data_IF_990213334034
#
_entry.id   IF_990213334034
#
_cell.length_a   1.000
_cell.length_b   1.000
_cell.length_c   1.000
_cell.angle_alpha   90.00
_cell.angle_beta   90.00
_cell.angle_gamma   90.00
#
_symmetry.space_group_name_H-M   'P 1'
#
loop_
_entity.id
_entity.type
_entity.pdbx_description
1 polymer ?
#
# COMPACT_ATOMS: atom_id res chain seq x y z
N UNK A 1 -2.58 9.61 -14.05
CA UNK A 1 -1.39 9.42 -14.75
C UNK A 1 -1.66 9.01 -16.88
N UNK A 2 -2.47 7.94 -16.37
CA UNK A 2 -3.29 7.30 -18.18
C UNK A 2 -3.46 8.22 -18.76
N UNK A 3 -4.39 8.85 -18.59
CA UNK A 3 -5.13 10.81 -19.41
C UNK A 3 -3.56 11.24 -19.83
N UNK A 4 -3.15 11.67 -18.84
CA UNK A 4 -1.64 12.38 -19.11
C UNK A 4 -0.77 11.80 -20.20
N UNK A 5 -0.42 10.55 -19.89
CA UNK A 5 0.57 9.90 -21.00
C UNK A 5 -0.17 9.30 -22.44
N UNK A 6 -1.70 9.74 -22.16
CA UNK A 6 -2.47 9.42 -23.85
C UNK A 6 -2.41 11.00 -24.51
N UNK A 7 -2.28 11.99 -23.81
CA UNK A 7 -2.50 13.12 -23.99
C UNK A 7 -0.95 13.34 -24.77
N UNK A 8 -0.26 13.12 -23.96
CA UNK A 8 1.65 13.56 -23.98
C UNK A 8 1.95 12.92 -25.59
N UNK A 9 0.82 11.49 -25.97
CA UNK A 9 1.48 11.12 -27.12
C UNK A 9 0.42 11.75 -28.18
N UNK A 10 -0.56 12.43 -28.10
CA UNK A 10 -1.31 13.31 -28.64
C UNK A 10 -2.61 12.79 -28.71
N UNK A 11 -2.87 11.74 -28.16
CA UNK A 11 -4.23 11.47 -28.23
C UNK A 11 -5.14 12.74 -27.77
N UNK A 12 -6.41 12.70 -28.33
CA UNK A 12 -7.33 13.19 -27.63
C UNK A 12 -8.30 12.53 -26.44
N UNK A 13 -8.38 12.62 -25.06
CA UNK A 13 -8.69 12.55 -23.77
C UNK A 13 -9.62 13.30 -22.80
N UNK A 14 -10.72 12.61 -22.81
CA UNK A 14 -11.54 13.38 -21.97
C UNK A 14 -11.56 12.72 -20.50
N UNK A 15 -11.52 13.20 -19.43
CA UNK A 15 -11.24 12.58 -18.08
C UNK A 15 -13.45 13.13 -17.53
N UNK A 16 -13.83 11.66 -17.11
CA UNK A 16 -15.00 12.01 -16.34
C UNK A 16 -14.35 11.75 -15.10
N UNK A 17 -14.29 12.67 -13.78
CA UNK A 17 -14.95 12.31 -12.40
C UNK A 17 -15.67 12.91 -11.60
N UNK A 18 -16.16 12.00 -11.03
CA UNK A 18 -17.46 12.02 -10.14
C UNK A 18 -17.08 13.14 -9.07
N UNK A 19 -15.78 12.96 -8.74
CA UNK A 19 -15.71 14.34 -7.21
C UNK A 19 -15.32 15.71 -7.70
N UNK A 20 -15.24 16.44 -7.22
CA UNK A 20 -14.62 17.88 -7.55
C UNK A 20 -13.33 17.92 -7.63
N UNK A 21 -12.31 17.42 -7.18
CA UNK A 21 -10.85 17.36 -7.58
C UNK A 21 -10.00 15.74 -7.99
N UNK A 22 -9.21 16.03 -8.40
CA UNK A 22 -8.57 14.70 -9.15
C UNK A 22 -7.66 14.17 -7.96
N UNK A 23 -7.55 12.78 -8.05
CA UNK A 23 -6.41 11.82 -7.54
C UNK A 23 -7.14 10.76 -6.82
N UNK A 24 -8.56 10.92 -6.81
CA UNK A 24 -9.35 9.41 -6.02
C UNK A 24 -8.56 8.79 -4.71
N UNK A 25 -8.06 8.04 -4.20
CA UNK A 25 -7.32 7.65 -3.18
C UNK A 25 -6.33 8.35 -2.72
N UNK A 26 -5.57 9.13 -3.60
CA UNK A 26 -4.57 9.64 -2.82
C UNK A 26 -5.06 11.23 -2.91
N UNK A 27 -5.97 11.36 -2.71
CA UNK A 27 -6.64 12.93 -2.38
C UNK A 27 -6.58 13.44 -0.91
N UNK A 28 -6.04 14.61 -0.55
CA UNK A 28 -5.90 15.26 0.65
C UNK A 28 -6.85 16.58 0.43
N UNK A 29 -7.10 16.83 1.68
CA UNK A 29 -7.96 17.55 2.00
C UNK A 29 -7.15 19.02 3.27
N UNK A 30 -6.91 20.43 2.81
CA UNK A 30 -6.82 20.81 4.14
C UNK A 30 -7.78 21.72 4.94
N UNK A 31 -7.58 21.40 6.13
CA UNK A 31 -8.69 21.92 7.50
C UNK A 31 -7.98 22.27 8.39
N UNK A 32 -8.29 23.56 8.83
CA UNK A 32 -7.33 24.64 9.80
C UNK A 32 -6.10 24.51 9.72
N UNK A 33 -5.43 24.54 7.99
CA UNK A 33 -3.86 24.54 8.23
C UNK A 33 -3.22 23.54 8.12
N UNK A 34 -3.93 22.56 8.21
CA UNK A 34 -3.31 20.57 8.60
C UNK A 34 -3.60 20.22 7.56
N UNK A 35 -2.86 19.50 6.88
CA UNK A 35 -3.22 18.63 5.84
C UNK A 35 -3.80 17.03 5.70
N UNK A 36 -4.71 16.74 5.43
CA UNK A 36 -5.47 15.49 5.75
C UNK A 36 -5.04 14.92 4.62
N UNK A 37 -5.18 13.63 4.86
CA UNK A 37 -5.38 12.36 3.03
C UNK A 37 -6.56 11.44 3.86
N UNK A 38 -7.42 11.71 2.51
CA UNK A 38 -9.00 11.20 3.02
C UNK A 38 -8.76 9.61 2.83
N UNK A 39 -8.35 9.22 2.47
CA UNK A 39 -8.14 7.35 2.35
C UNK A 39 -6.61 6.97 2.99
N UNK A 40 -6.15 7.43 3.79
CA UNK A 40 -4.78 6.66 4.41
C UNK A 40 -3.90 7.54 4.10
N UNK A 41 -2.46 7.51 4.54
CA UNK A 41 -1.39 8.27 3.96
C UNK A 41 -0.75 7.62 2.54
N UNK A 42 -0.67 8.35 1.73
CA UNK A 42 0.03 7.98 0.15
C UNK A 42 1.53 8.45 0.23
N UNK A 43 2.64 7.85 -0.08
CA UNK A 43 3.80 8.39 -0.80
C UNK A 43 4.43 7.74 -1.70
N UNK A 44 5.31 8.58 -2.38
CA UNK A 44 6.11 7.82 -3.40
C UNK A 44 7.17 7.28 -3.16
N UNK A 45 7.48 6.02 -3.86
CA UNK A 45 8.20 5.10 -3.68
C UNK A 45 8.11 4.04 -5.16
N UNK A 46 9.50 3.45 -5.86
CA UNK A 46 9.19 2.64 -6.24
C UNK A 46 10.84 1.78 -6.35
N UNK A 47 10.69 0.96 -6.88
CA UNK A 47 12.06 0.39 -7.62
C UNK A 47 12.00 0.27 -8.38
N UNK A 48 11.41 0.31 -9.24
CA UNK A 48 11.54 0.36 -11.32
C UNK A 48 12.56 1.62 -11.27
N UNK A 49 13.16 1.64 -11.55
CA UNK A 49 13.96 2.89 -12.65
C UNK A 49 13.26 3.55 -13.51
N UNK A 50 12.72 2.69 -14.57
CA UNK A 50 12.26 3.34 -15.55
C UNK A 50 10.76 4.55 -15.18
N UNK A 51 9.89 4.20 -13.72
CA UNK A 51 9.13 4.41 -12.92
C UNK A 51 9.65 5.93 -12.43
N UNK A 52 10.17 5.65 -12.38
CA UNK A 52 11.40 6.56 -11.03
C UNK A 52 11.77 7.79 -11.95
N UNK A 53 12.32 7.08 -13.68
CA UNK A 53 13.30 8.28 -14.43
C UNK A 53 11.27 9.09 -15.27
N UNK A 54 10.62 7.93 -15.61
CA UNK A 54 9.34 8.65 -15.40
C UNK A 54 9.25 10.07 -14.84
N UNK A 55 8.54 9.75 -13.67
CA UNK A 55 8.47 10.53 -11.97
C UNK A 55 8.66 11.50 -12.20
N UNK A 56 9.95 11.41 -12.22
CA UNK A 56 11.37 13.06 -12.04
C UNK A 56 11.10 13.47 -13.34
N UNK A 57 10.49 12.92 -14.60
CA UNK A 57 10.63 14.00 -16.03
C UNK A 57 9.15 15.15 -15.57
N UNK A 58 7.84 14.75 -14.81
CA UNK A 58 7.10 15.78 -14.50
C UNK A 58 7.25 16.48 -13.47
N UNK A 59 8.25 16.06 -12.12
CA UNK A 59 8.27 16.23 -10.85
C UNK A 59 9.69 16.97 -10.61
N UNK A 60 9.94 17.84 -10.10
CA UNK A 60 11.28 17.92 -9.18
C UNK A 60 11.45 17.93 -7.87
N UNK A 61 12.92 16.88 -7.66
CA UNK A 61 12.80 16.17 -6.34
C UNK A 61 13.35 17.65 -5.67
N UNK A 62 13.29 18.66 -5.68
CA UNK A 62 13.15 19.66 -4.80
C UNK A 62 12.13 20.06 -4.41
N UNK A 63 10.74 19.15 -4.69
CA UNK A 63 9.23 19.75 -4.36
C UNK A 63 8.86 18.70 -3.43
N UNK A 64 9.94 17.84 -3.24
CA UNK A 64 9.86 16.36 -2.27
C UNK A 64 11.07 16.15 -1.15
N UNK A 65 10.63 15.97 -0.14
CA UNK A 65 11.17 15.48 1.04
C UNK A 65 11.55 13.88 0.71
N UNK A 66 12.94 12.99 1.12
CA UNK A 66 13.27 12.20 0.98
C UNK A 66 12.79 11.94 2.64
N UNK A 67 12.16 11.01 2.90
CA UNK A 67 12.11 10.76 4.28
C UNK A 67 12.18 9.20 4.88
N UNK A 68 12.81 9.16 5.65
CA UNK A 68 12.90 7.18 6.47
C UNK A 68 11.12 6.85 6.96
N UNK A 69 11.65 5.74 6.66
CA UNK A 69 10.25 5.17 7.22
C UNK A 69 10.49 4.96 8.94
N UNK A 70 9.70 5.75 9.52
CA UNK A 70 9.98 5.09 11.29
C UNK A 70 8.53 4.67 11.41
N UNK A 71 8.32 2.98 11.22
CA UNK A 71 7.10 2.41 11.62
C UNK A 71 7.41 1.91 13.23
N UNK A 72 6.19 2.30 13.89
CA UNK A 72 6.07 1.48 14.91
C UNK A 72 5.42 0.47 15.56
N UNK A 73 4.98 -0.31 16.38
CA UNK A 73 3.91 -0.72 17.35
C UNK A 73 3.41 -0.35 18.26
N UNK A 74 2.12 -0.05 18.78
CA UNK A 74 1.68 0.21 20.30
C UNK A 74 0.82 -1.27 20.65
N UNK A 75 1.83 -1.81 21.48
CA UNK A 75 1.29 -2.69 22.25
C UNK A 75 0.06 -2.14 23.51
N UNK A 76 -0.68 -3.41 23.61
CA UNK A 76 -1.88 -3.06 24.51
C UNK A 76 -1.24 -2.65 26.23
N UNK A 77 -0.44 -3.02 26.53
CA UNK A 77 0.34 -2.28 27.74
C UNK A 77 1.50 -1.29 27.80
N UNK A 78 0.91 -0.49 26.20
CA UNK A 78 1.48 0.70 26.20
C UNK A 78 3.12 0.71 25.94
N UNK A 79 3.68 -0.55 25.58
CA UNK A 79 5.05 -0.59 24.62
C UNK A 79 4.81 0.06 23.72
N UNK A 80 6.44 0.44 22.96
CA UNK A 80 6.14 1.03 21.84
C UNK A 80 6.76 -0.03 21.24
N UNK A 81 6.77 -0.69 19.60
CA UNK A 81 8.22 -1.58 19.33
C UNK A 81 8.08 -1.05 17.99
N UNK A 82 9.86 -1.00 17.56
CA UNK A 82 9.83 -0.79 16.27
C UNK A 82 8.98 -1.86 15.60
N UNK A 83 8.90 -1.82 13.56
CA UNK A 83 8.68 -2.34 13.07
C UNK A 83 9.91 -2.48 11.97
N UNK A 84 9.88 -4.31 11.53
CA UNK A 84 8.96 -5.08 11.89
C UNK A 84 9.15 -5.35 13.21
N UNK A 85 7.53 -5.91 14.18
CA UNK A 85 8.23 -6.58 15.16
C UNK A 85 9.02 -7.70 15.73
N UNK A 86 9.00 -8.69 14.40
CA UNK A 86 9.62 -10.05 14.52
C UNK A 86 11.31 -10.10 14.70
N UNK A 87 12.18 -8.59 14.59
CA UNK A 87 12.49 -8.31 14.92
C UNK A 87 13.42 -7.75 15.93
N UNK A 88 12.22 -7.58 16.86
CA UNK A 88 12.75 -6.90 18.47
C UNK A 88 11.89 -7.42 19.57
N UNK A 89 11.97 -9.08 19.12
CA UNK A 89 11.22 -9.77 20.59
C UNK A 89 12.23 -9.38 21.64
N UNK A 90 13.72 -9.00 21.24
CA UNK A 90 14.54 -8.94 22.77
C UNK A 90 14.13 -7.84 23.51
N UNK A 91 13.53 -6.74 22.89
CA UNK A 91 12.38 -6.05 23.93
C UNK A 91 11.11 -6.57 24.98
N UNK A 92 10.86 -7.68 24.64
CA UNK A 92 9.39 -7.90 25.32
C UNK A 92 10.04 -9.26 26.59
N UNK A 93 9.76 -9.40 27.72
CA UNK A 93 9.91 -10.19 28.70
C UNK A 93 10.23 -11.53 28.25
N UNK A 94 11.07 -11.72 29.22
CA UNK A 94 12.20 -13.10 29.14
C UNK A 94 11.16 -14.02 28.86
N UNK A 95 10.40 -14.41 29.43
CA UNK A 95 8.94 -16.08 29.35
C UNK A 95 8.32 -15.92 27.85
N UNK A 96 8.35 -14.40 27.61
CA UNK A 96 7.75 -13.97 26.03
C UNK A 96 8.94 -14.41 25.00
N UNK A 97 10.03 -14.05 24.97
CA UNK A 97 11.07 -14.13 24.44
C UNK A 97 11.61 -15.87 24.24
N UNK A 98 11.06 -16.53 25.37
CA UNK A 98 11.55 -18.28 25.49
C UNK A 98 10.09 -18.66 24.53
N UNK A 99 9.03 -18.83 24.65
CA UNK A 99 8.19 -19.12 23.81
C UNK A 99 8.40 -18.49 22.55
N UNK A 100 8.87 -17.52 22.15
CA UNK A 100 9.01 -17.07 20.93
C UNK A 100 9.68 -18.07 20.02
N UNK A 101 11.26 -18.14 20.98
CA UNK A 101 12.86 -19.24 20.14
C UNK A 101 12.11 -20.89 20.39
N UNK A 102 11.13 -20.88 21.27
CA UNK A 102 10.74 -21.89 20.96
C UNK A 102 9.78 -22.62 19.88
N UNK A 103 9.16 -21.59 19.53
CA UNK A 103 7.81 -21.35 18.18
C UNK A 103 8.91 -21.66 16.99
N UNK A 104 10.07 -20.90 16.79
CA UNK A 104 11.24 -20.87 15.89
C UNK A 104 11.74 -22.01 15.60
N UNK A 105 12.11 -22.70 16.78
CA UNK A 105 12.85 -24.05 16.85
C UNK A 105 11.55 -25.34 16.34
N UNK A 106 10.42 -24.97 16.60
CA UNK A 106 9.48 -26.06 16.16
C UNK A 106 8.98 -25.90 14.50
N UNK A 107 9.38 -24.51 14.07
CA UNK A 107 9.07 -24.17 12.74
C UNK A 107 10.21 -24.79 12.27
N UNK A 108 11.33 -25.01 12.43
CA UNK A 108 12.44 -25.22 11.69
C UNK A 108 12.44 -26.91 11.89
N UNK A 109 11.94 -27.66 12.81
CA UNK A 109 11.77 -28.91 13.08
C UNK A 109 10.51 -29.54 11.73
N UNK A 110 9.71 -28.91 10.77
CA UNK A 110 8.95 -28.87 10.52
C UNK A 110 8.37 -28.61 9.11
N UNK A 111 9.92 -28.72 8.47
CA UNK A 111 9.68 -28.45 7.23
C UNK A 111 8.96 -28.95 5.87
N UNK A 112 8.68 -28.25 5.25
CA UNK A 112 7.69 -28.62 3.82
C UNK A 112 5.86 -28.27 4.47
N UNK A 113 5.51 -28.01 5.50
CA UNK A 113 4.13 -27.40 5.99
C UNK A 113 3.72 -26.26 5.02
N UNK A 114 2.25 -26.74 4.02
CA UNK A 114 1.74 -25.81 3.04
C UNK A 114 0.73 -25.10 3.87
N UNK A 115 0.89 -23.86 4.10
CA UNK A 115 -0.73 -23.04 4.64
C UNK A 115 -1.51 -22.93 3.49
N UNK A 116 -2.63 -23.12 4.03
CA UNK A 116 -3.85 -23.13 3.11
C UNK A 116 -4.41 -21.66 3.45
N UNK A 117 -4.66 -21.05 4.63
CA UNK A 117 -5.45 -19.60 4.82
C UNK A 117 -3.68 -18.59 5.29
N UNK A 118 -4.47 -17.55 5.80
CA UNK A 118 -3.46 -16.45 6.44
C UNK A 118 -2.82 -16.68 7.66
N UNK A 119 -4.00 -17.44 8.24
CA UNK A 119 -3.75 -17.90 9.86
C UNK A 119 -2.58 -18.49 10.13
N UNK A 120 -2.79 -20.11 9.41
CA UNK A 120 -1.77 -21.02 9.11
C UNK A 120 -0.91 -20.78 8.37
N UNK A 121 -0.61 -19.37 7.73
CA UNK A 121 0.87 -19.00 7.06
C UNK A 121 1.55 -18.27 8.24
N UNK A 122 0.99 -16.99 8.82
CA UNK A 122 1.37 -16.20 10.00
C UNK A 122 1.84 -17.25 10.84
N UNK A 123 1.33 -18.21 11.23
CA UNK A 123 1.66 -19.58 12.06
C UNK A 123 3.01 -19.79 12.19
N UNK A 124 2.82 -20.50 10.81
CA UNK A 124 3.89 -21.28 10.29
C UNK A 124 4.92 -20.17 10.24
N UNK A 125 4.82 -19.50 9.84
CA UNK A 125 6.23 -18.48 10.03
C UNK A 125 6.67 -17.86 10.89
N UNK A 126 6.22 -17.04 11.92
CA UNK A 126 6.42 -16.63 12.90
C UNK A 126 5.65 -17.21 14.24
N UNK A 127 5.25 -17.82 14.09
CA UNK A 127 5.29 -19.08 15.28
C UNK A 127 3.41 -18.35 16.62
N UNK A 128 3.40 -19.03 16.69
CA UNK A 128 1.81 -19.15 18.08
C UNK A 128 2.22 -17.28 18.86
N UNK A 129 3.28 -17.30 19.59
CA UNK A 129 3.81 -16.53 20.79
C UNK A 129 3.39 -15.08 19.34
N UNK A 130 4.14 -14.41 18.37
CA UNK A 130 4.06 -13.65 17.39
C UNK A 130 3.01 -13.64 16.96
N UNK A 131 1.94 -14.53 16.58
CA UNK A 131 0.46 -14.51 15.88
C UNK A 131 -0.31 -13.77 16.84
N UNK A 132 -0.30 -14.19 18.33
CA UNK A 132 -1.85 -13.76 19.04
C UNK A 132 -1.20 -12.53 19.88
N UNK A 133 0.41 -11.94 20.07
CA UNK A 133 0.23 -11.00 20.54
C UNK A 133 0.12 -9.73 19.44
N UNK A 134 0.37 -9.92 18.25
CA UNK A 134 0.92 -8.86 17.06
C UNK A 134 -0.35 -9.09 16.11
N UNK A 135 0.23 -10.61 15.06
CA UNK A 135 -0.47 -10.41 13.65
C UNK A 135 -1.86 -10.64 13.70
N UNK A 136 -2.62 -11.34 14.90
CA UNK A 136 -4.03 -11.61 14.76
C UNK A 136 -4.57 -10.79 14.98
N UNK A 137 -4.68 -9.79 16.05
CA UNK A 137 -5.41 -8.46 16.07
C UNK A 137 -5.12 -7.64 15.31
N UNK A 138 -4.07 -7.12 15.08
CA UNK A 138 -3.85 -6.02 14.16
C UNK A 138 -4.46 -6.59 12.25
N UNK A 139 -4.40 -7.83 12.23
CA UNK A 139 -4.63 -8.05 10.68
C UNK A 139 -5.93 -8.37 11.22
N UNK A 140 -6.79 -8.81 12.02
CA UNK A 140 -8.18 -9.03 11.98
C UNK A 140 -8.35 -7.93 12.09
N UNK A 141 -8.28 -6.77 13.00
CA UNK A 141 -8.71 -5.18 12.45
C UNK A 141 -8.27 -4.45 10.86
N UNK A 142 -7.39 -5.13 10.20
CA UNK A 142 -7.70 -4.47 9.10
C UNK A 142 -8.15 -5.14 8.41
N UNK A 143 -8.66 -6.38 8.28
CA UNK A 143 -9.33 -6.98 7.09
C UNK A 143 -10.65 -7.28 7.87
N UNK A 144 -10.72 -6.73 8.91
CA UNK A 144 -12.64 -6.89 9.31
C UNK A 144 -12.99 -8.42 9.39
N UNK A 145 -12.11 -9.30 9.52
CA UNK A 145 -12.89 -10.74 9.15
C UNK A 145 -11.42 -12.09 10.06
N UNK A 146 -12.04 -13.10 10.36
CA UNK A 146 -11.18 -14.06 10.85
C UNK A 146 -10.22 -13.99 9.26
N UNK A 147 -8.67 -14.28 10.02
CA UNK A 147 -7.60 -14.92 9.12
C UNK A 147 -7.90 -15.97 8.39
N UNK A 148 -8.43 -16.37 9.00
CA UNK A 148 -8.91 -18.45 8.98
C UNK A 148 -9.62 -17.90 7.02
N UNK A 149 -10.57 -16.98 6.85
CA UNK A 149 -10.74 -16.59 5.80
C UNK A 149 -10.07 -15.67 4.51
N UNK A 150 -9.02 -15.44 4.75
CA UNK A 150 -8.45 -14.72 4.27
C UNK A 150 -7.25 -15.34 3.04
N UNK A 151 -7.74 -15.29 1.75
CA UNK A 151 -6.56 -16.14 0.86
C UNK A 151 -5.50 -15.58 0.96
N UNK A 152 -3.97 -16.94 0.43
CA UNK A 152 -2.79 -16.70 0.14
C UNK A 152 -2.47 -16.18 -1.14
N UNK A 153 -3.57 -15.74 -2.41
CA UNK A 153 -3.07 -15.49 -3.34
C UNK A 153 -2.81 -13.51 -3.29
N UNK A 154 -3.37 -13.02 -2.19
CA UNK A 154 -3.16 -11.33 -1.66
C UNK A 154 -1.34 -11.50 -1.39
N UNK A 155 -0.73 -12.22 -0.90
CA UNK A 155 0.73 -12.35 -0.22
C UNK A 155 1.83 -12.37 -1.36
N UNK A 156 1.82 -12.73 -2.02
CA UNK A 156 2.37 -12.74 -3.48
C UNK A 156 3.29 -11.83 -4.30
N UNK A 157 4.51 -11.64 -3.60
CA UNK A 157 5.40 -10.80 -3.02
C UNK A 157 5.22 -9.24 -2.33
N UNK A 158 4.41 -9.48 -1.77
CA UNK A 158 4.01 -8.28 -0.36
C UNK A 158 4.65 -8.24 0.54
N UNK A 159 4.85 -9.31 0.98
CA UNK A 159 5.39 -9.56 2.54
C UNK A 159 6.67 -9.79 2.16
N UNK A 160 8.05 -9.12 3.30
CA UNK A 160 9.18 -9.92 3.42
C UNK A 160 9.04 -11.26 4.01
N UNK A 161 9.57 -11.64 3.63
CA UNK A 161 9.70 -13.70 4.01
C UNK A 161 10.92 -14.26 4.77
N UNK A 162 11.21 -13.21 6.00
CA UNK A 162 12.63 -13.26 6.48
C UNK A 162 12.55 -14.74 7.03
N UNK A 163 13.82 -15.49 7.12
CA UNK A 163 14.34 -17.00 6.99
C UNK A 163 14.44 -16.72 8.49
N UNK A 164 14.11 -18.10 9.73
CA UNK A 164 14.45 -17.81 10.85
C UNK A 164 15.54 -17.72 11.13
N UNK A 165 16.72 -17.69 9.94
CA UNK A 165 17.95 -17.60 10.40
C UNK A 165 18.22 -15.88 10.38
N UNK A 166 17.92 -15.38 9.66
CA UNK A 166 17.67 -14.08 9.65
C UNK A 166 17.14 -13.01 10.64
N UNK A 167 15.72 -13.76 11.16
CA UNK A 167 14.76 -12.92 12.68
C UNK A 167 15.90 -13.06 13.45
N UNK A 168 16.50 -14.62 13.72
CA UNK A 168 17.14 -14.78 15.16
C UNK A 168 18.67 -14.11 15.02
N UNK A 169 18.99 -13.25 13.70
CA UNK A 169 20.31 -12.71 13.61
C UNK A 169 19.97 -11.45 13.58
N UNK A 170 18.92 -10.97 13.70
CA UNK A 170 18.22 -9.71 13.54
C UNK A 170 17.85 -9.24 14.91
N UNK A 171 17.63 -10.17 16.00
CA UNK A 171 16.98 -9.98 17.29
C UNK A 171 18.70 -9.89 17.62
N UNK A 172 19.48 -10.38 17.73
CA UNK A 172 20.29 -10.67 18.43
C UNK A 172 21.68 -9.48 17.95
N UNK A 173 21.34 -9.08 16.37
CA UNK A 173 22.28 -7.64 16.33
C UNK A 173 21.67 -6.15 16.39
N UNK A 174 19.96 -6.78 16.67
CA UNK A 174 19.23 -5.34 16.95
C UNK A 174 19.26 -4.63 15.31
N UNK A 175 18.97 -5.07 14.55
CA UNK A 175 18.80 -4.95 13.17
C UNK A 175 18.18 -3.82 12.96
N UNK A 176 17.88 -2.90 12.62
CA UNK A 176 17.32 -1.44 12.24
C UNK A 176 16.29 -1.53 10.87
N UNK A 177 15.35 -1.15 10.57
CA UNK A 177 14.59 -1.17 9.81
C UNK A 177 14.92 -0.49 8.95
N UNK A 178 15.68 0.19 8.91
CA UNK A 178 16.82 1.24 7.33
C UNK A 178 17.39 0.26 6.49
N UNK A 179 17.55 -1.13 7.01
CA UNK A 179 17.82 -2.16 6.37
C UNK A 179 17.12 -2.56 5.38
N UNK A 180 15.85 -2.37 5.71
CA UNK A 180 14.40 -3.25 4.78
C UNK A 180 13.85 -2.68 3.40
N UNK A 181 13.29 -3.46 2.82
CA UNK A 181 13.05 -3.08 1.44
C UNK A 181 11.67 -2.02 1.54
N UNK A 182 12.04 -0.67 0.58
CA UNK A 182 11.16 0.44 1.40
C UNK A 182 11.66 1.25 2.47
N UNK A 183 12.52 1.67 3.23
CA UNK A 183 13.27 1.86 4.43
C UNK A 183 12.59 3.52 3.78
N UNK A 184 12.87 3.86 2.73
CA UNK A 184 12.48 5.17 2.13
C UNK A 184 11.68 5.72 1.58
N UNK A 185 10.99 6.97 1.48
CA UNK A 185 10.13 7.39 0.47
C UNK A 185 9.91 8.85 0.32
N UNK A 186 9.29 9.36 -0.70
CA UNK A 186 9.41 10.65 -0.99
C UNK A 186 8.15 11.30 -0.59
N UNK A 187 7.99 12.51 -0.23
CA UNK A 187 6.80 13.05 0.19
C UNK A 187 6.74 14.69 -0.59
N UNK A 188 5.97 14.94 -1.28
CA UNK A 188 5.58 16.54 -1.53
C UNK A 188 5.67 17.28 0.30
N UNK A 189 6.20 18.77 -0.26
CA UNK A 189 6.47 19.30 1.23
C UNK A 189 5.16 20.23 1.36
N UNK A 190 4.31 20.27 0.74
CA UNK A 190 3.03 21.61 0.71
C UNK A 190 1.68 20.82 0.47
N UNK A 191 1.55 19.95 -0.46
CA UNK A 191 0.47 19.39 -0.18
C UNK A 191 0.26 17.86 -0.62
N UNK A 192 1.57 17.13 -0.55
CA UNK A 192 1.43 15.96 -0.09
C UNK A 192 1.16 15.06 -1.73
N UNK A 193 0.73 14.00 -1.19
CA UNK A 193 -0.20 13.38 -2.45
C UNK A 193 -0.76 14.20 -4.02
N UNK A 194 -1.65 14.81 -3.01
CA UNK A 194 -3.04 15.56 -4.05
C UNK A 194 -2.13 16.52 -5.15
N UNK A 195 -0.92 16.67 -4.38
CA UNK A 195 0.15 17.85 -5.88
C UNK A 195 0.66 16.82 -7.20
N UNK A 196 1.07 15.68 -6.48
CA UNK A 196 0.90 14.74 -7.83
C UNK A 196 -0.04 14.72 -8.70
N UNK A 197 -1.82 14.18 -8.06
CA UNK A 197 -2.76 14.31 -8.71
C UNK A 197 -2.85 15.93 -9.80
N UNK A 198 -3.15 17.01 -8.72
CA UNK A 198 -3.23 18.10 -9.61
C UNK A 198 -2.50 18.26 -10.79
N UNK A 199 -0.73 18.35 -10.69
CA UNK A 199 0.26 18.38 -11.54
C UNK A 199 0.35 17.41 -12.40
N UNK A 200 -0.40 16.14 -12.87
CA UNK A 200 -0.74 14.97 -13.86
C UNK A 200 -1.86 15.42 -14.45
N UNK A 201 -2.84 16.30 -13.28
CA UNK A 201 -4.10 16.80 -14.18
C UNK A 201 -4.42 17.81 -14.80
N UNK A 202 -3.55 18.55 -14.46
CA UNK A 202 -2.93 19.99 -15.37
C UNK A 202 -3.27 20.38 -16.82
N UNK A 203 -4.02 21.08 -17.38
CA UNK A 203 -4.19 21.13 -19.07
C UNK A 203 -4.76 20.02 -19.58
N UNK A 204 -5.14 18.81 -18.57
CA UNK A 204 -6.50 18.19 -19.49
C UNK A 204 -7.66 18.29 -19.42
N UNK A 205 -8.84 17.56 -20.11
CA UNK A 205 -10.26 18.26 -20.54
C UNK A 205 -10.74 17.10 -19.52
N UNK A 206 -11.02 17.17 -18.06
CA UNK A 206 -11.69 16.82 -17.16
C UNK A 206 -12.66 17.51 -16.35
N UNK A 207 -14.05 16.69 -16.42
CA UNK A 207 -15.22 17.06 -16.20
C UNK A 207 -15.57 16.98 -14.96
N UNK A 208 -15.30 17.23 -13.93
CA UNK A 208 -15.51 17.07 -12.45
C UNK A 208 -17.00 17.03 -12.32
N UNK A 209 -17.20 16.31 -11.12
CA UNK A 209 -18.83 15.73 -10.88
C UNK A 209 -19.35 15.24 -11.81
N UNK A 210 -18.97 14.68 -12.65
CA UNK A 210 -19.64 13.78 -13.55
C UNK A 210 -19.59 12.12 -13.00
N UNK A 211 -20.57 11.66 -12.37
CA UNK A 211 -20.90 10.31 -12.52
C UNK A 211 -20.81 9.96 -13.74
N UNK A 212 -20.31 8.74 -14.04
CA UNK A 212 -20.55 7.94 -14.77
C UNK A 212 -21.03 6.44 -14.76
N UNK A 213 -22.41 6.02 -15.25
CA UNK A 213 -23.40 4.80 -14.67
C UNK A 213 -23.41 3.91 -16.06
N UNK A 214 -23.66 4.03 -16.82
CA UNK A 214 -23.41 3.63 -18.09
C UNK A 214 -22.25 4.07 -19.30
N UNK A 215 -22.01 2.84 -19.47
CA UNK A 215 -21.17 2.90 -21.09
C UNK A 215 -21.48 1.78 -22.15
N UNK A 216 -22.19 2.17 -23.17
CA UNK A 216 -22.94 1.04 -24.15
C UNK A 216 -21.88 1.46 -25.52
N UNK A 217 -21.51 0.32 -25.92
CA UNK A 217 -21.28 -0.22 -27.41
C UNK A 217 -22.68 0.81 -28.43
N UNK A 218 -21.99 1.42 -29.63
CA UNK A 218 -23.38 2.43 -30.50
C UNK A 218 -21.83 2.20 -31.75
N UNK A 219 -22.47 1.84 -32.93
CA UNK A 219 -21.60 2.18 -33.74
C UNK A 219 -20.50 2.31 -33.34
N UNK A 220 -19.72 0.80 -33.47
CA UNK A 220 -18.87 0.66 -32.78
C UNK A 220 -17.35 1.25 -32.33
N UNK A 221 -18.37 2.11 -31.38
CA UNK A 221 -17.60 3.15 -30.72
C UNK A 221 -18.25 3.21 -29.22
N UNK A 222 -17.76 3.36 -28.55
CA UNK A 222 -18.29 3.56 -26.89
C UNK A 222 -18.84 4.88 -26.66
N UNK A 223 -19.99 4.87 -26.49
CA UNK A 223 -20.60 6.10 -26.22
C UNK A 223 -20.83 6.21 -24.59
N UNK A 224 -20.40 6.93 -24.20
CA UNK A 224 -20.51 7.54 -22.69
C UNK A 224 -21.08 8.83 -22.70
N UNK A 225 -22.47 8.91 -21.70
CA UNK A 225 -23.57 9.90 -22.29
C UNK A 225 -24.12 10.30 -23.16
N UNK A 226 -23.49 11.71 -24.34
CA UNK A 226 -23.91 11.63 -25.61
C UNK A 226 -22.75 11.77 -27.06
N UNK A 227 -21.75 11.41 -25.79
CA UNK A 227 -20.57 11.62 -26.46
C UNK A 227 -19.86 10.11 -27.51
N UNK A 228 -19.36 10.03 -28.12
CA UNK A 228 -18.76 8.65 -28.78
C UNK A 228 -17.30 8.73 -28.85
N UNK A 229 -16.28 7.50 -28.13
CA UNK A 229 -15.03 7.86 -27.95
C UNK A 229 -14.72 6.33 -28.65
N UNK A 230 -13.74 6.21 -29.23
CA UNK A 230 -12.83 4.79 -30.00
C UNK A 230 -12.22 4.11 -28.93
N UNK A 231 -11.79 4.29 -27.45
CA UNK A 231 -11.77 3.80 -26.20
C UNK A 231 -12.35 4.17 -25.05
N UNK A 232 -12.53 3.60 -24.24
CA UNK A 232 -12.74 3.56 -22.99
C UNK A 232 -11.97 3.31 -22.08
N UNK A 233 -11.06 3.83 -21.02
CA UNK A 233 -9.95 3.38 -20.17
C UNK A 233 -11.18 3.20 -18.64
N UNK A 234 -11.63 2.45 -17.78
CA UNK A 234 -12.24 2.65 -16.51
C UNK A 234 -11.19 2.29 -15.57
N UNK A 235 -10.96 3.42 -14.32
CA UNK A 235 -10.06 3.70 -13.67
C UNK A 235 -10.91 3.59 -12.11
N UNK A 236 -11.68 3.48 -12.27
CA UNK A 236 -13.10 2.85 -10.46
C UNK A 236 -12.94 1.80 -10.43
N UNK A 237 -13.98 1.66 -9.41
CA UNK A 237 -14.13 0.41 -8.79
C UNK A 237 -14.70 -0.44 -9.52
N UNK A 238 -13.75 -1.56 -10.04
CA UNK A 238 -14.68 -2.09 -11.07
C UNK A 238 -15.79 -3.59 -10.72
N UNK A 239 -15.83 -3.98 -9.79
CA UNK A 239 -16.56 -4.33 -8.99
C UNK A 239 -18.17 -3.32 -9.24
N UNK A 240 -18.00 -2.61 -9.26
CA UNK A 240 -19.10 -1.33 -9.59
C UNK A 240 -19.51 -1.10 -11.02
N UNK A 241 -18.66 -1.81 -12.34
CA UNK A 241 -18.57 -1.57 -13.67
C UNK A 241 -19.14 -2.90 -14.35
N UNK A 242 -19.15 -3.78 -13.44
CA UNK A 242 -19.81 -5.25 -14.11
C UNK A 242 -21.02 -5.72 -13.65
N UNK A 243 -21.27 -5.10 -12.68
CA UNK A 243 -23.05 -5.12 -12.36
C UNK A 243 -24.03 -4.05 -13.00
#
# INVERSE_FOLDING_TARGET
TTARLLNDKGHIVTVYEKEGTPGGLIRCKRVNGSLYHICGGHVFNSKNQDVLQWFWTYFSQDEFIKAERNSVVFMENGQIIPYPIENHMYLFDADTQKAFINDLVAIAKNEGYVPTNFEEFLRSRFGNTLYNLYFKPYNEKVWNRSLRHVPLSWLEGKLPMPSISEIIFNNINHVKEKQFVHSTFWYEKNNGSQYIADKLAKDLDIRYNKNIETVIMHDSKWRVKEEDYDKVVFCGNIKQFIN
#
